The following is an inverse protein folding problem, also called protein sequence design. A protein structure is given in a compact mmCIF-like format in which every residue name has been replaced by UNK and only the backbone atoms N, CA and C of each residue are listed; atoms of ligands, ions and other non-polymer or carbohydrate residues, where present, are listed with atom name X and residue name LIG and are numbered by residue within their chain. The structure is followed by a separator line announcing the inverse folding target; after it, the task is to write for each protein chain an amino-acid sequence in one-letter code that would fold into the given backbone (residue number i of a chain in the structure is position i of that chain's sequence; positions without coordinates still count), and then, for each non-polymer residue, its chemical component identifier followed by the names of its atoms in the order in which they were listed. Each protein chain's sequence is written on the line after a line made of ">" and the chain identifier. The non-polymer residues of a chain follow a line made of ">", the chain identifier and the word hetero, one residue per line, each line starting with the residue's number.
data_IF_382760887374
#
_entry.id   IF_382760887374
#
_cell.length_a   1.000
_cell.length_b   1.000
_cell.length_c   1.000
_cell.angle_alpha   90.00
_cell.angle_beta   90.00
_cell.angle_gamma   90.00
#
_symmetry.space_group_name_H-M   'P 1'
#
loop_
_entity.id
_entity.type
_entity.pdbx_description
1 polymer ?
#
# COMPACT_ATOMS: atom_id res chain seq x y z
N UNK A 1 -7.07 7.22 18.26
CA UNK A 1 -7.97 7.74 16.94
C UNK A 1 -7.06 7.86 16.05
N UNK A 2 -7.41 7.20 14.55
CA UNK A 2 -6.77 7.50 13.31
C UNK A 2 -7.07 8.10 12.59
N UNK A 3 -6.04 8.82 11.88
CA UNK A 3 -6.59 10.00 10.43
C UNK A 3 -5.91 9.51 9.66
N UNK A 4 -5.72 10.21 8.39
CA UNK A 4 -4.79 9.54 6.85
C UNK A 4 -4.83 11.63 6.81
N UNK A 5 -3.71 11.77 6.86
CA UNK A 5 -2.89 12.86 6.48
C UNK A 5 -1.84 12.97 5.43
N UNK A 6 -2.13 13.76 4.63
CA UNK A 6 -0.96 14.49 3.08
C UNK A 6 -0.44 15.39 3.61
N UNK A 7 0.52 15.17 3.03
CA UNK A 7 1.89 16.09 3.28
C UNK A 7 2.68 16.29 1.87
N UNK A 8 2.73 17.21 1.44
CA UNK A 8 3.78 17.98 0.36
C UNK A 8 5.28 17.80 0.85
N UNK A 9 6.13 17.60 0.11
CA UNK A 9 7.66 17.67 0.30
C UNK A 9 8.43 17.64 -0.90
N UNK A 10 9.99 18.40 -1.11
CA UNK A 10 10.29 18.17 -2.29
C UNK A 10 11.41 16.96 -1.91
N UNK A 11 12.03 16.78 -3.41
CA UNK A 11 12.40 15.33 -3.33
C UNK A 11 13.61 15.07 -2.53
N UNK A 12 14.59 16.31 -2.32
CA UNK A 12 15.34 16.31 -1.43
C UNK A 12 15.34 16.22 0.08
N UNK A 13 13.83 16.31 0.72
CA UNK A 13 13.54 16.21 1.77
C UNK A 13 13.20 14.75 2.13
N UNK A 14 12.87 13.59 1.21
CA UNK A 14 12.39 12.60 1.11
C UNK A 14 12.85 11.65 2.17
N UNK A 15 14.06 11.51 3.07
CA UNK A 15 14.65 11.11 3.63
C UNK A 15 14.73 11.86 5.27
N UNK A 16 14.36 13.12 4.79
CA UNK A 16 14.18 13.80 6.89
C UNK A 16 13.03 14.00 7.26
N UNK A 17 13.33 12.35 8.13
CA UNK A 17 12.08 12.29 9.22
C UNK A 17 11.59 13.00 9.97
N UNK A 18 12.65 14.21 10.69
CA UNK A 18 12.24 15.18 11.31
C UNK A 18 11.20 16.23 10.60
N UNK A 19 11.70 16.40 9.74
CA UNK A 19 10.67 17.21 8.72
C UNK A 19 9.59 16.91 8.22
N UNK A 20 9.54 15.57 8.09
CA UNK A 20 8.35 14.68 7.38
C UNK A 20 7.35 14.49 9.21
N UNK A 21 7.78 14.37 10.18
CA UNK A 21 7.03 14.57 11.65
C UNK A 21 6.36 15.73 11.86
N UNK A 22 7.55 16.82 11.45
CA UNK A 22 6.80 18.33 11.87
C UNK A 22 6.00 18.47 10.93
N UNK A 23 5.84 18.21 9.93
CA UNK A 23 4.76 18.43 8.76
C UNK A 23 3.41 17.95 8.81
N UNK A 24 3.37 16.49 9.56
CA UNK A 24 2.47 15.60 10.07
C UNK A 24 1.73 16.87 10.93
N UNK A 25 2.76 16.82 12.19
CA UNK A 25 2.05 17.56 13.21
C UNK A 25 1.69 18.96 13.33
N UNK A 26 2.02 19.73 12.04
CA UNK A 26 1.37 21.02 11.83
C UNK A 26 -0.32 20.89 10.83
N UNK A 27 -0.24 19.62 9.62
CA UNK A 27 -1.68 19.05 9.53
C UNK A 27 -2.42 18.75 10.57
N UNK A 28 -2.11 17.80 11.93
CA UNK A 28 -2.96 17.49 12.54
C UNK A 28 -3.29 18.89 13.60
N UNK A 29 -2.31 19.63 14.04
CA UNK A 29 -2.88 20.93 14.54
C UNK A 29 -3.56 21.52 13.60
N UNK A 30 -3.58 22.15 12.23
CA UNK A 30 -4.67 22.45 11.22
C UNK A 30 -5.74 21.96 11.50
N UNK A 31 -6.20 20.53 11.34
CA UNK A 31 -7.01 20.05 11.20
C UNK A 31 -7.99 19.99 12.83
N UNK A 32 -7.53 20.47 14.02
CA UNK A 32 -7.42 20.95 15.01
C UNK A 32 -7.60 19.25 15.86
N UNK A 33 -7.15 18.34 15.53
CA UNK A 33 -7.27 16.85 16.19
C UNK A 33 -6.41 16.91 17.32
N UNK A 34 -5.51 17.61 17.08
CA UNK A 34 -4.26 17.51 18.58
C UNK A 34 -4.39 18.88 19.20
N UNK A 35 -4.28 18.97 20.42
CA UNK A 35 -4.50 20.47 21.43
C UNK A 35 -3.06 20.95 21.46
N UNK A 36 -2.87 22.13 21.23
CA UNK A 36 -1.79 23.24 21.29
C UNK A 36 -0.74 22.98 22.41
N UNK A 37 -0.90 22.01 23.30
CA UNK A 37 -0.63 21.62 24.52
C UNK A 37 0.56 20.31 23.89
N UNK A 38 -0.24 19.52 23.57
CA UNK A 38 0.73 17.92 23.02
C UNK A 38 1.80 18.29 22.34
N UNK A 39 2.98 17.29 22.60
CA UNK A 39 4.26 17.27 22.04
C UNK A 39 3.99 16.44 21.01
N UNK A 40 5.16 16.84 19.85
CA UNK A 40 5.49 16.28 18.85
C UNK A 40 5.97 14.37 18.91
N UNK A 41 5.84 13.79 20.16
CA UNK A 41 6.04 12.24 20.12
C UNK A 41 4.31 11.78 20.54
N UNK A 42 3.75 12.06 20.72
CA UNK A 42 2.30 11.78 21.12
C UNK A 42 1.55 10.72 20.23
N UNK A 43 2.06 10.53 18.82
CA UNK A 43 1.50 9.69 17.66
C UNK A 43 2.69 8.92 16.88
N UNK A 44 1.84 7.96 16.63
CA UNK A 44 2.78 6.79 15.14
C UNK A 44 1.98 7.01 13.90
N UNK A 45 3.31 6.40 12.79
CA UNK A 45 2.72 7.04 11.50
C UNK A 45 3.10 6.20 10.70
N UNK A 46 2.02 6.11 9.62
CA UNK A 46 2.76 4.55 8.59
C UNK A 46 2.25 5.34 7.45
N UNK A 47 3.30 5.25 6.43
CA UNK A 47 3.14 5.36 4.98
C UNK A 47 2.72 4.44 4.38
N UNK A 48 1.41 5.57 3.62
CA UNK A 48 0.31 4.36 2.91
C UNK A 48 0.45 4.40 1.84
N UNK A 49 1.00 5.61 0.97
CA UNK A 49 0.89 6.26 -0.38
C UNK A 49 1.81 7.59 -0.79
N UNK A 50 2.88 6.86 -1.51
CA UNK A 50 3.72 7.86 -2.44
C UNK A 50 3.66 8.07 -3.65
N UNK A 51 3.24 9.34 -4.05
CA UNK A 51 3.31 10.01 -5.28
C UNK A 51 4.06 11.10 -5.59
N UNK A 52 4.75 10.90 -7.17
CA UNK A 52 4.94 12.39 -7.61
C UNK A 52 4.41 12.99 -8.88
N UNK A 53 4.59 14.59 -8.32
CA UNK A 53 3.94 15.10 -9.13
C UNK A 53 4.99 16.29 -10.10
N UNK A 54 5.10 16.27 -11.13
CA UNK A 54 6.28 16.77 -12.03
C UNK A 54 5.21 17.88 -12.93
N UNK A 55 3.72 18.03 -12.39
CA UNK A 55 2.98 18.75 -13.76
C UNK A 55 3.91 20.38 -13.48
N UNK A 56 4.58 21.14 -13.25
CA UNK A 56 4.80 22.78 -13.08
C UNK A 56 6.45 22.71 -13.16
N UNK A 57 7.24 22.24 -13.91
CA UNK A 57 8.25 22.23 -13.74
C UNK A 57 9.30 22.34 -12.85
N UNK A 58 8.62 21.77 -11.57
CA UNK A 58 9.10 21.93 -10.11
C UNK A 58 8.56 20.12 -9.37
N UNK A 59 9.12 19.25 -9.04
CA UNK A 59 9.00 17.97 -8.99
C UNK A 59 8.93 18.13 -7.40
N UNK A 60 7.70 17.69 -6.98
CA UNK A 60 7.07 17.94 -5.54
C UNK A 60 6.56 15.89 -5.66
N UNK A 61 6.64 15.87 -3.90
CA UNK A 61 6.48 14.71 -3.47
C UNK A 61 5.30 14.79 -2.26
N UNK A 62 4.37 13.51 -2.86
CA UNK A 62 2.84 13.51 -1.99
C UNK A 62 3.06 12.20 -0.84
N UNK A 63 3.23 12.35 0.27
CA UNK A 63 3.02 11.49 1.15
C UNK A 63 1.61 11.54 2.19
N UNK A 64 1.35 10.07 1.49
CA UNK A 64 0.22 9.76 2.41
C UNK A 64 0.30 9.04 3.30
N UNK A 65 0.05 9.45 4.72
CA UNK A 65 0.04 8.96 6.28
C UNK A 65 -0.98 8.60 6.96
N UNK A 66 -1.20 7.21 7.38
CA UNK A 66 -2.19 7.03 8.25
C UNK A 66 -1.52 7.19 9.61
N UNK A 67 -2.17 7.79 10.47
CA UNK A 67 -1.71 8.43 11.48
C UNK A 67 -2.29 8.14 12.99
N UNK A 68 -1.86 7.32 13.87
CA UNK A 68 -2.02 6.66 14.88
C UNK A 68 -2.18 7.58 16.35
N UNK A 69 -3.08 8.13 16.98
CA UNK A 69 -2.96 9.02 18.04
C UNK A 69 -3.41 8.53 19.17
N UNK A 70 -2.50 8.03 20.34
CA UNK A 70 -2.98 7.42 21.60
C UNK A 70 -2.94 5.74 21.48
N UNK A 71 -2.62 5.43 20.18
CA UNK A 71 -2.65 3.90 20.04
C UNK A 71 -1.95 3.89 19.30
N UNK A 72 -1.24 2.06 18.65
CA UNK A 72 -0.12 2.09 18.03
C UNK A 72 -0.66 1.13 16.90
N UNK A 73 0.08 1.44 15.51
CA UNK A 73 -0.40 0.63 14.51
C UNK A 73 -0.49 -1.06 14.73
N UNK A 74 -1.40 -1.61 14.49
CA UNK A 74 -1.44 -2.91 14.02
C UNK A 74 -0.81 -3.51 13.21
N UNK A 75 0.01 -4.45 13.78
CA UNK A 75 0.56 -5.08 12.59
C UNK A 75 -0.26 -6.24 11.71
N UNK A 76 -0.32 -5.36 10.27
CA UNK A 76 -0.97 -6.23 9.26
C UNK A 76 -0.30 -7.30 8.92
N UNK A 77 -0.60 -8.60 9.04
CA UNK A 77 0.20 -9.80 9.07
C UNK A 77 -1.03 -10.32 7.84
N UNK A 78 0.09 -10.15 6.61
CA UNK A 78 -0.36 -10.57 5.27
C UNK A 78 -0.45 -12.53 5.55
N UNK A 79 -1.68 -12.99 5.47
CA UNK A 79 -1.48 -14.12 5.83
C UNK A 79 -1.81 -14.44 3.90
N UNK A 80 -1.14 -15.42 3.71
CA UNK A 80 -0.86 -16.08 1.92
C UNK A 80 -2.04 -17.07 2.17
N UNK A 81 -2.72 -16.47 1.06
CA UNK A 81 -3.68 -17.91 0.88
C UNK A 81 -3.04 -19.26 0.41
N UNK A 82 -3.67 -20.04 1.16
CA UNK A 82 -3.22 -22.05 0.63
C UNK A 82 -4.60 -22.17 -0.25
N UNK A 83 -3.40 -22.38 -1.40
CA UNK A 83 -3.98 -23.12 -2.10
C UNK A 83 -3.96 -24.29 -2.33
N UNK A 84 -4.84 -24.95 -2.97
CA UNK A 84 -5.15 -26.65 -3.02
C UNK A 84 -4.02 -27.39 -3.70
N UNK A 85 -3.72 -28.23 -3.63
CA UNK A 85 -2.63 -29.03 -4.07
C UNK A 85 -3.74 -30.03 -5.85
N UNK A 86 -3.43 -28.97 -6.56
CA UNK A 86 -3.57 -30.42 -7.86
C UNK A 86 -3.21 -31.07 -8.29
N UNK A 87 -4.10 -32.35 -8.55
CA UNK A 87 -3.12 -33.92 -8.57
C UNK A 87 -3.37 -33.49 -10.13
N UNK A 88 -2.54 -34.07 -10.68
CA UNK A 88 -1.64 -33.49 -12.03
C UNK A 88 -2.84 -34.57 -12.84
N UNK A 89 -2.68 -35.90 -12.31
CA UNK A 89 -3.47 -36.89 -12.98
C UNK A 89 -4.59 -37.30 -12.79
N UNK A 90 -5.54 -36.48 -12.49
CA UNK A 90 -7.06 -36.31 -12.26
C UNK A 90 -7.52 -35.23 -12.21
N UNK A 91 -7.04 -33.62 -12.58
CA UNK A 91 -7.63 -32.63 -12.49
C UNK A 91 -7.75 -31.84 -13.61
N UNK A 92 -9.52 -31.32 -13.95
CA UNK A 92 -9.55 -30.50 -15.37
C UNK A 92 -8.53 -29.70 -15.36
N UNK A 93 -8.50 -29.26 -16.79
CA UNK A 93 -7.48 -28.41 -16.64
C UNK A 93 -7.85 -27.24 -17.50
N UNK A 94 -7.55 -25.44 -17.46
CA UNK A 94 -8.57 -24.56 -18.35
C UNK A 94 -6.84 -23.93 -18.66
N UNK A 95 -7.14 -23.92 -20.47
CA UNK A 95 -5.87 -22.88 -20.79
C UNK A 95 -6.29 -20.93 -20.86
N UNK A 96 -5.57 -20.59 -20.24
CA UNK A 96 -5.29 -18.94 -20.13
C UNK A 96 -4.96 -18.36 -21.49
N UNK A 97 -5.08 -17.50 -21.94
CA UNK A 97 -4.67 -16.75 -23.07
C UNK A 97 -4.09 -15.51 -22.69
N UNK A 98 -2.97 -14.88 -22.57
CA UNK A 98 -2.62 -14.00 -21.59
C UNK A 98 -2.13 -14.06 -20.36
N UNK A 99 -0.92 -13.72 -19.97
CA UNK A 99 -0.14 -13.50 -18.51
C UNK A 99 -0.72 -11.74 -18.16
N UNK A 100 -1.29 -11.24 -18.34
CA UNK A 100 -1.86 -9.72 -17.69
C UNK A 100 -2.58 -10.40 -16.12
N UNK A 101 -2.82 -9.37 -15.79
CA UNK A 101 -3.36 -9.12 -14.28
C UNK A 101 -4.63 -10.06 -14.42
N UNK A 102 -5.87 -9.91 -15.40
CA UNK A 102 -6.77 -10.55 -15.53
C UNK A 102 -6.18 -12.13 -15.61
N UNK A 103 -5.72 -12.72 -16.76
CA UNK A 103 -4.90 -13.88 -16.71
C UNK A 103 -4.35 -14.68 -15.44
N UNK A 104 -3.67 -13.94 -14.48
CA UNK A 104 -3.13 -14.15 -13.35
C UNK A 104 -3.85 -14.39 -12.58
N UNK A 105 -4.95 -13.50 -12.40
CA UNK A 105 -5.62 -13.63 -11.06
C UNK A 105 -6.37 -14.69 -11.63
N UNK A 106 -7.19 -14.83 -12.57
CA UNK A 106 -8.09 -16.01 -13.13
C UNK A 106 -6.96 -17.62 -12.93
N UNK A 107 -5.75 -17.35 -13.28
CA UNK A 107 -5.02 -18.82 -12.71
C UNK A 107 -5.26 -19.29 -11.41
N UNK A 108 -4.84 -18.00 -10.51
CA UNK A 108 -4.99 -17.86 -8.67
C UNK A 108 -6.29 -18.26 -8.67
N UNK A 109 -7.57 -18.06 -9.12
CA UNK A 109 -8.77 -18.49 -9.15
C UNK A 109 -9.30 -20.39 -9.16
N UNK A 110 -8.58 -20.24 -10.56
CA UNK A 110 -8.79 -21.86 -10.91
C UNK A 110 -8.26 -22.49 -9.97
N UNK A 111 -7.14 -22.64 -9.37
CA UNK A 111 -6.25 -23.25 -8.36
C UNK A 111 -6.98 -23.13 -6.91
N UNK A 112 -7.72 -22.26 -6.74
CA UNK A 112 -8.78 -22.19 -5.41
C UNK A 112 -9.61 -23.38 -5.53
N UNK A 113 -10.24 -24.00 -6.94
CA UNK A 113 -11.01 -24.98 -7.31
C UNK A 113 -10.24 -25.83 -7.28
N UNK A 114 -9.05 -25.78 -6.65
CA UNK A 114 -8.64 -27.42 -7.42
C UNK A 114 -8.21 -27.58 -9.09
N UNK A 115 -7.91 -27.00 -9.87
CA UNK A 115 -8.34 -26.59 -11.77
C UNK A 115 -6.88 -26.60 -11.92
N UNK A 116 -6.12 -27.48 -12.66
CA UNK A 116 -5.28 -27.04 -13.05
C UNK A 116 -4.68 -25.61 -14.14
N UNK A 117 -4.07 -24.58 -13.94
CA UNK A 117 -4.48 -23.29 -15.06
C UNK A 117 -3.33 -23.51 -15.78
N UNK A 118 -3.24 -23.40 -17.07
CA UNK A 118 -2.20 -23.21 -18.00
C UNK A 118 -2.06 -22.10 -18.52
N UNK A 119 -1.08 -20.81 -18.57
CA UNK A 119 -0.60 -19.68 -19.21
C UNK A 119 -0.44 -20.04 -20.23
N UNK A 120 -0.53 -19.44 -21.25
CA UNK A 120 0.30 -18.93 -22.57
C UNK A 120 0.17 -17.99 -23.01
N UNK A 121 1.28 -17.48 -22.78
CA UNK A 121 1.71 -15.54 -23.33
C UNK A 121 2.55 -15.82 -24.56
N UNK A 122 2.30 -14.78 -25.47
CA UNK A 122 3.32 -14.70 -26.17
C UNK A 122 4.46 -13.96 -26.25
N UNK A 123 4.54 -13.47 -25.16
CA UNK A 123 5.66 -12.45 -25.03
C UNK A 123 6.09 -11.06 -25.75
N UNK A 124 7.05 -10.23 -25.49
CA UNK A 124 8.01 -9.56 -26.33
C UNK A 124 8.80 -10.66 -27.71
#
# INVERSE_FOLDING_TARGET
>A
MIKEITITINPEDESNNSLIQKKIFSELKAQKVILKNQNEKGFEYVLQKKSVDARHGQIKIHLRYKVYIGESPKDFVFKLPEWKKVNEKSCKSVIIVGSGPAGLFGALKLLEYGIKPIIIERGP
#
